data_IF_870993998066
#
_entry.id   IF_870993998066
#
_cell.length_a   1.000
_cell.length_b   1.000
_cell.length_c   1.000
_cell.angle_alpha   90.00
_cell.angle_beta   90.00
_cell.angle_gamma   90.00
#
_symmetry.space_group_name_H-M   'P 1'
#
loop_
_entity.id
_entity.type
_entity.pdbx_description
1 polymer ?
#
# COMPACT_ATOMS: atom_id res chain seq x y z
N UNK A 1 10.79 8.71 -16.29
CA UNK A 1 10.47 10.08 -17.33
C UNK A 1 9.55 10.65 -16.38
N UNK A 2 10.29 11.72 -16.01
CA UNK A 2 9.10 12.68 -15.19
C UNK A 2 9.41 14.39 -16.30
N UNK A 3 8.44 14.92 -16.71
CA UNK A 3 8.13 15.82 -18.20
C UNK A 3 7.03 16.85 -17.13
N UNK A 4 8.03 18.07 -16.05
CA UNK A 4 7.27 19.19 -16.21
C UNK A 4 7.48 19.90 -17.42
N UNK A 5 6.62 20.82 -18.03
CA UNK A 5 6.61 21.64 -18.86
C UNK A 5 6.68 23.52 -18.32
N UNK A 6 7.84 23.83 -19.06
CA UNK A 6 7.38 25.31 -19.20
C UNK A 6 8.61 25.78 -20.14
N UNK A 7 7.81 26.64 -21.10
CA UNK A 7 8.37 26.95 -22.20
C UNK A 7 8.80 28.48 -21.67
N UNK A 8 9.61 29.30 -22.49
CA UNK A 8 10.39 30.05 -22.71
C UNK A 8 10.83 30.29 -24.25
N UNK A 9 10.78 31.42 -24.70
CA UNK A 9 10.89 32.07 -26.06
C UNK A 9 12.34 31.92 -26.82
N UNK A 10 11.60 31.78 -28.12
CA UNK A 10 12.32 31.70 -29.49
C UNK A 10 13.58 32.95 -29.57
N UNK A 11 14.35 33.14 -29.14
CA UNK A 11 15.47 34.37 -30.00
C UNK A 11 16.54 33.62 -30.74
N UNK A 12 17.16 33.79 -31.40
CA UNK A 12 18.41 33.49 -32.89
C UNK A 12 19.72 33.81 -32.24
N UNK A 13 20.36 33.42 -32.33
CA UNK A 13 21.86 33.02 -32.92
C UNK A 13 22.94 34.59 -33.36
N UNK A 14 23.39 34.80 -32.20
CA UNK A 14 25.10 35.36 -32.80
C UNK A 14 25.95 34.75 -32.55
N UNK A 15 27.08 34.42 -33.20
CA UNK A 15 28.30 34.03 -33.49
C UNK A 15 29.25 34.93 -33.05
N UNK A 16 30.01 34.49 -32.02
CA UNK A 16 31.53 35.30 -32.15
C UNK A 16 32.67 34.24 -31.45
N UNK A 17 33.21 33.84 -32.78
CA UNK A 17 34.68 33.74 -31.89
C UNK A 17 35.24 34.49 -31.59
N UNK A 18 36.24 34.34 -30.25
CA UNK A 18 37.23 35.22 -29.24
C UNK A 18 38.58 34.33 -28.86
N UNK A 19 39.44 34.65 -29.08
CA UNK A 19 40.87 33.60 -28.54
C UNK A 19 41.20 33.84 -27.40
N UNK A 20 41.51 33.05 -26.94
CA UNK A 20 42.79 32.97 -25.54
C UNK A 20 42.79 34.18 -24.54
N UNK A 21 42.44 33.52 -23.56
CA UNK A 21 43.28 33.92 -22.32
C UNK A 21 43.48 32.95 -20.91
N UNK A 22 44.15 31.82 -20.24
CA UNK A 22 44.30 31.62 -19.34
C UNK A 22 44.72 32.63 -18.48
N UNK A 23 44.28 32.61 -17.06
CA UNK A 23 44.51 32.49 -16.23
C UNK A 23 44.83 31.70 -14.81
N UNK A 24 45.47 31.57 -14.10
CA UNK A 24 45.57 30.41 -13.15
C UNK A 24 44.51 31.57 -11.76
N UNK A 25 43.39 30.66 -11.29
CA UNK A 25 42.85 31.08 -10.36
C UNK A 25 43.19 30.22 -9.06
N UNK A 26 43.90 30.57 -8.58
CA UNK A 26 43.84 29.87 -7.01
C UNK A 26 42.47 29.02 -6.63
N UNK A 27 42.98 27.47 -6.36
CA UNK A 27 41.66 26.86 -5.91
C UNK A 27 41.95 27.53 -3.89
N UNK A 28 40.79 28.36 -3.78
CA UNK A 28 40.07 28.05 -2.50
C UNK A 28 39.51 26.70 -2.17
N UNK A 29 39.95 26.33 -0.98
CA UNK A 29 39.47 25.17 -0.38
C UNK A 29 37.75 25.27 -0.12
N UNK A 30 37.26 24.81 -0.75
CA UNK A 30 35.54 24.71 -1.02
C UNK A 30 35.36 24.05 0.22
N UNK A 31 34.93 25.08 1.54
CA UNK A 31 34.08 24.77 2.34
C UNK A 31 32.74 23.67 2.33
N UNK A 32 33.33 21.99 3.34
CA UNK A 32 31.93 21.53 3.16
C UNK A 32 30.97 21.64 3.66
N UNK A 33 29.86 22.00 2.27
CA UNK A 33 28.06 22.42 2.46
C UNK A 33 28.54 20.74 3.70
N UNK A 34 27.52 21.28 4.74
CA UNK A 34 27.07 19.89 5.76
C UNK A 34 26.27 19.22 5.20
N UNK A 35 26.07 18.09 4.24
CA UNK A 35 25.35 16.85 4.76
C UNK A 35 24.21 16.70 5.71
N UNK A 36 23.35 17.48 5.48
CA UNK A 36 21.78 16.96 5.83
C UNK A 36 21.76 15.42 5.55
N UNK A 37 22.41 14.93 6.25
CA UNK A 37 22.24 13.28 6.63
C UNK A 37 20.96 12.96 7.64
N UNK A 38 19.91 12.50 7.51
CA UNK A 38 19.16 12.16 8.02
C UNK A 38 19.09 10.36 8.20
N UNK A 39 20.02 10.43 9.00
CA UNK A 39 20.80 9.19 9.32
C UNK A 39 19.85 8.33 10.43
N UNK A 40 19.12 7.38 9.53
CA UNK A 40 18.05 6.21 9.97
C UNK A 40 18.70 6.11 11.79
N UNK A 41 17.99 6.75 12.82
CA UNK A 41 18.76 5.99 14.12
C UNK A 41 18.00 5.05 14.41
N UNK A 42 18.62 3.68 14.89
CA UNK A 42 17.93 2.67 15.39
C UNK A 42 17.14 3.40 16.39
N UNK A 43 15.46 2.55 16.82
CA UNK A 43 15.11 2.95 17.99
C UNK A 43 15.41 2.12 19.07
N UNK A 44 16.26 2.45 20.07
CA UNK A 44 15.88 2.19 21.70
C UNK A 44 14.50 1.76 22.07
N UNK A 45 13.67 2.46 22.05
CA UNK A 45 11.75 2.12 21.91
C UNK A 45 10.85 2.72 20.99
N UNK A 46 9.95 1.45 21.18
CA UNK A 46 9.49 1.88 19.79
C UNK A 46 8.23 3.13 20.09
N UNK A 47 8.11 4.13 18.84
CA UNK A 47 7.31 5.45 19.08
C UNK A 47 5.83 4.64 18.81
N UNK A 48 5.28 5.17 20.52
CA UNK A 48 3.42 5.23 20.39
C UNK A 48 3.11 5.62 19.43
N UNK A 49 1.98 5.25 19.25
CA UNK A 49 0.78 5.55 18.20
C UNK A 49 0.65 4.24 17.32
N UNK A 50 0.10 4.53 16.14
CA UNK A 50 -0.35 3.53 15.38
C UNK A 50 0.46 3.97 13.66
N UNK A 51 1.08 3.20 13.37
CA UNK A 51 1.61 3.02 12.42
C UNK A 51 1.44 1.65 11.09
N UNK A 52 0.90 2.37 9.66
CA UNK A 52 0.52 1.68 8.92
C UNK A 52 1.39 1.43 7.93
N UNK A 53 1.44 0.46 6.96
CA UNK A 53 2.18 -0.11 5.96
C UNK A 53 1.86 -1.09 4.94
N UNK A 54 2.89 -1.36 3.95
CA UNK A 54 1.83 -2.48 3.20
C UNK A 54 3.55 -3.44 3.22
N UNK A 55 2.97 -4.86 2.85
CA UNK A 55 3.82 -5.98 3.01
C UNK A 55 3.62 -6.40 1.44
N UNK A 56 4.92 -6.34 0.62
CA UNK A 56 4.71 -7.54 -0.62
C UNK A 56 4.72 -9.02 -0.41
N UNK A 57 3.68 -9.50 -0.87
CA UNK A 57 3.76 -11.32 -0.63
C UNK A 57 4.39 -12.04 -1.74
N UNK A 58 4.16 -11.20 -3.17
CA UNK A 58 4.65 -12.15 -4.31
C UNK A 58 4.55 -10.22 -5.11
N UNK A 59 4.53 -10.59 -6.28
CA UNK A 59 4.98 -9.73 -7.64
C UNK A 59 3.45 -9.00 -8.06
N UNK A 60 2.50 -9.60 -7.23
CA UNK A 60 0.98 -9.46 -7.37
C UNK A 60 0.33 -9.19 -6.36
N UNK A 61 0.64 -9.88 -5.28
CA UNK A 61 -0.20 -9.71 -4.01
C UNK A 61 0.30 -8.71 -2.81
N UNK A 62 -0.07 -8.37 -1.97
CA UNK A 62 0.59 -7.20 -0.78
C UNK A 62 -0.77 -7.68 0.46
N UNK A 63 -0.57 -7.64 1.48
CA UNK A 63 -1.20 -7.19 2.97
C UNK A 63 -0.31 -5.77 3.60
N UNK A 64 -1.38 -5.53 4.13
CA UNK A 64 -1.21 -4.61 5.15
C UNK A 64 -0.32 -5.02 6.61
N UNK A 65 0.07 -4.12 6.93
CA UNK A 65 1.04 -4.73 8.12
C UNK A 65 0.86 -3.11 9.06
N UNK A 66 0.33 -3.37 10.59
CA UNK A 66 0.10 -2.11 11.53
C UNK A 66 1.17 -2.37 12.44
N UNK A 67 1.16 -1.02 13.20
CA UNK A 67 2.21 -1.54 14.28
C UNK A 67 1.55 -0.42 15.19
N UNK A 68 1.17 -1.02 16.80
CA UNK A 68 0.10 -0.49 17.22
C UNK A 68 1.05 -0.48 18.86
N UNK A 69 1.89 0.57 19.38
CA UNK A 69 2.36 0.87 20.48
C UNK A 69 1.35 1.94 21.63
N UNK A 70 0.78 1.17 22.35
CA UNK A 70 0.42 1.84 23.70
C UNK A 70 0.59 1.38 25.12
N UNK A 71 0.41 2.00 26.14
CA UNK A 71 0.89 1.62 27.40
C UNK A 71 2.33 0.44 27.61
N UNK A 72 3.08 0.37 26.94
CA UNK A 72 4.13 -0.11 26.65
C UNK A 72 3.83 -1.53 26.17
N UNK A 73 2.89 -1.62 25.21
CA UNK A 73 2.16 -2.76 24.60
C UNK A 73 2.03 -2.47 23.21
N UNK A 74 3.24 -3.11 22.42
CA UNK A 74 3.36 -3.42 21.23
C UNK A 74 2.78 -4.61 20.41
N UNK A 75 2.10 -4.33 18.98
CA UNK A 75 1.17 -5.37 18.92
C UNK A 75 1.73 -5.41 16.92
N UNK A 76 2.28 -6.24 16.35
CA UNK A 76 2.65 -6.06 14.77
C UNK A 76 1.57 -7.26 14.24
N UNK A 77 0.70 -6.40 13.57
CA UNK A 77 -0.45 -6.71 13.47
C UNK A 77 0.11 -7.18 11.01
N UNK A 78 -0.66 -8.36 10.96
CA UNK A 78 -0.50 -8.81 9.44
C UNK A 78 -1.99 -8.73 8.90
N UNK A 79 -2.79 -7.91 8.34
CA UNK A 79 -3.62 -7.84 7.57
C UNK A 79 -3.77 -9.25 6.68
N UNK A 80 -4.97 -9.68 5.94
CA UNK A 80 -5.54 -10.69 4.98
C UNK A 80 -4.64 -10.84 4.00
N UNK A 81 -4.08 -11.77 2.96
CA UNK A 81 -4.54 -12.96 3.70
C UNK A 81 -3.58 -13.56 4.91
N UNK A 82 -2.69 -12.87 5.20
CA UNK A 82 -1.65 -13.24 6.53
C UNK A 82 -2.40 -13.28 7.86
N UNK A 83 -3.51 -12.57 7.74
CA UNK A 83 -4.35 -12.56 8.99
C UNK A 83 -3.65 -13.24 10.63
N UNK A 84 -3.02 -12.75 10.96
CA UNK A 84 -1.95 -13.13 12.25
C UNK A 84 -1.16 -11.88 12.71
N UNK A 85 -1.19 -11.78 13.93
CA UNK A 85 -0.56 -10.60 15.01
C UNK A 85 0.55 -11.14 15.89
N UNK A 86 1.67 -10.48 16.14
CA UNK A 86 2.67 -10.64 17.01
C UNK A 86 2.34 -9.25 18.06
N UNK A 87 2.98 -9.65 19.12
CA UNK A 87 3.78 -9.56 20.02
C UNK A 87 4.87 -8.83 20.15
N UNK A 88 4.81 -7.63 19.95
CA UNK A 88 6.86 -7.08 20.15
C UNK A 88 6.82 -6.59 21.68
N UNK A 89 8.03 -7.24 21.64
CA UNK A 89 8.73 -7.46 23.42
C UNK A 89 10.14 -6.80 23.11
N UNK A 90 10.57 -5.16 24.08
CA UNK A 90 11.66 -5.03 24.12
C UNK A 90 12.74 -6.34 24.65
N UNK A 91 13.72 -6.34 24.75
CA UNK A 91 15.21 -6.90 24.73
C UNK A 91 16.44 -6.20 25.87
N UNK A 92 16.29 -7.15 26.66
CA UNK A 92 17.96 -6.39 27.88
C UNK A 92 19.28 -6.25 26.57
N UNK A 93 19.61 -5.12 26.16
CA UNK A 93 20.81 -5.03 24.95
C UNK A 93 19.85 -4.39 24.00
N UNK A 94 18.89 -4.04 23.89
CA UNK A 94 18.69 -3.34 22.92
C UNK A 94 17.86 -4.06 21.67
N UNK A 95 16.78 -4.06 20.77
CA UNK A 95 15.71 -4.39 19.90
C UNK A 95 14.59 -5.05 20.67
N UNK A 96 14.05 -5.73 20.10
CA UNK A 96 12.55 -6.36 20.14
C UNK A 96 12.45 -7.93 19.48
N UNK A 97 12.10 -8.20 20.87
CA UNK A 97 11.47 -10.22 20.70
C UNK A 97 10.32 -10.14 19.83
N UNK A 98 9.82 -11.15 18.79
CA UNK A 98 8.32 -10.96 18.60
C UNK A 98 7.76 -12.52 19.10
N UNK A 99 6.47 -12.32 19.59
CA UNK A 99 5.64 -13.41 19.91
C UNK A 99 4.77 -13.89 19.32
N UNK A 100 3.99 -14.39 19.12
CA UNK A 100 3.00 -15.23 18.35
C UNK A 100 1.57 -14.90 19.46
N UNK A 101 0.51 -14.21 18.84
CA UNK A 101 -0.64 -13.88 20.19
C UNK A 101 -1.48 -14.37 19.52
N UNK A 102 -2.29 -14.53 18.19
CA UNK A 102 -3.06 -15.09 17.41
C UNK A 102 -3.02 -16.53 16.85
N UNK A 103 -1.36 -16.70 16.30
CA UNK A 103 -1.02 -17.69 15.79
C UNK A 103 -1.33 -17.63 14.19
N UNK A 104 -0.42 -18.61 13.17
CA UNK A 104 -0.82 -18.20 12.08
C UNK A 104 0.24 -19.08 11.09
N UNK A 105 0.42 -19.65 10.35
CA UNK A 105 2.17 -19.91 9.67
C UNK A 105 3.20 -18.89 8.87
N UNK A 106 2.89 -18.41 8.86
CA UNK A 106 3.29 -16.93 8.85
C UNK A 106 4.18 -16.00 9.81
N UNK A 107 3.16 -16.38 10.85
CA UNK A 107 3.80 -15.45 12.41
C UNK A 107 4.49 -16.49 12.85
N UNK A 108 3.91 -17.55 12.96
CA UNK A 108 4.53 -18.59 13.60
C UNK A 108 5.82 -18.58 13.25
N UNK A 109 6.66 -18.44 11.86
CA UNK A 109 7.70 -18.49 11.54
C UNK A 109 8.53 -17.39 11.86
N UNK A 110 8.16 -16.28 12.36
CA UNK A 110 8.72 -15.08 13.08
C UNK A 110 8.92 -14.91 14.43
N UNK A 111 8.52 -16.17 14.97
CA UNK A 111 7.85 -15.86 16.66
C UNK A 111 9.70 -16.36 17.17
N UNK A 112 10.09 -15.45 18.31
CA UNK A 112 11.44 -15.62 18.67
C UNK A 112 12.75 -15.00 17.97
N UNK A 113 11.96 -14.70 16.57
CA UNK A 113 12.77 -13.61 16.15
C UNK A 113 13.59 -12.62 16.19
N UNK A 114 14.48 -11.32 16.39
CA UNK A 114 14.98 -10.16 16.54
C UNK A 114 13.94 -9.40 15.38
N UNK A 115 13.34 -8.47 16.02
CA UNK A 115 12.98 -7.16 15.15
C UNK A 115 13.98 -6.05 15.54
N UNK A 116 14.51 -5.57 14.39
CA UNK A 116 15.40 -4.08 14.18
C UNK A 116 14.46 -2.99 13.75
N UNK A 117 14.32 -1.91 14.59
CA UNK A 117 13.48 -1.44 14.02
C UNK A 117 14.30 -0.06 14.18
N UNK A 118 14.18 1.05 12.89
CA UNK A 118 14.65 2.37 12.13
C UNK A 118 14.08 3.23 11.82
N UNK A 119 14.30 4.25 12.70
CA UNK A 119 13.34 5.62 12.55
C UNK A 119 13.91 6.65 11.40
N UNK A 120 13.07 7.23 10.14
CA UNK A 120 13.63 8.15 9.28
C UNK A 120 12.27 8.92 9.49
N UNK A 121 12.71 10.35 9.80
CA UNK A 121 11.24 11.05 9.60
C UNK A 121 10.30 10.75 10.41
N UNK A 122 8.98 10.62 10.10
CA UNK A 122 7.75 10.17 9.75
C UNK A 122 7.89 8.60 9.23
N UNK A 123 8.66 7.85 9.21
CA UNK A 123 8.58 6.22 8.84
C UNK A 123 9.33 5.65 9.74
N UNK A 124 8.87 4.52 9.87
CA UNK A 124 9.53 3.16 10.71
C UNK A 124 9.97 2.27 9.79
N UNK A 125 10.59 2.16 9.38
CA UNK A 125 11.84 1.18 8.49
C UNK A 125 11.82 -0.48 9.54
N UNK A 126 10.96 -1.51 9.47
CA UNK A 126 11.08 -2.51 10.10
C UNK A 126 12.15 -3.63 9.84
N UNK A 127 12.92 -4.57 10.09
CA UNK A 127 13.78 -5.84 9.91
C UNK A 127 13.56 -7.29 10.98
N UNK A 128 13.40 -7.70 10.41
CA UNK A 128 13.45 -9.33 11.18
C UNK A 128 14.45 -9.99 10.60
N UNK A 129 15.49 -10.35 11.89
CA UNK A 129 16.49 -11.53 11.45
C UNK A 129 16.31 -12.77 10.35
N UNK A 130 17.18 -12.51 9.87
CA UNK A 130 17.08 -14.09 8.58
C UNK A 130 15.94 -14.01 7.79
N UNK A 131 15.29 -12.83 7.44
CA UNK A 131 14.22 -12.22 6.43
C UNK A 131 14.27 -11.12 6.11
N UNK A 132 14.41 -10.85 4.81
CA UNK A 132 14.48 -9.40 3.84
C UNK A 132 12.72 -8.74 4.27
N UNK A 133 13.00 -8.07 5.47
CA UNK A 133 11.06 -7.94 5.76
C UNK A 133 11.31 -6.22 5.69
N UNK A 134 11.57 -5.54 4.47
CA UNK A 134 11.83 -4.17 4.63
C UNK A 134 10.26 -3.44 4.38
N UNK A 135 9.39 -3.45 5.33
CA UNK A 135 8.28 -2.74 5.56
C UNK A 135 8.75 -1.48 6.10
N UNK A 136 8.54 -0.83 5.37
CA UNK A 136 8.63 0.56 5.71
C UNK A 136 6.67 0.92 6.49
N UNK A 137 6.57 1.73 7.34
CA UNK A 137 5.40 2.01 8.33
C UNK A 137 4.74 3.56 8.13
N UNK A 138 4.01 4.38 8.14
CA UNK A 138 4.18 5.79 8.28
C UNK A 138 2.85 5.96 8.90
N UNK A 139 3.35 7.39 10.14
CA UNK A 139 2.59 7.66 10.90
C UNK A 139 1.25 8.24 10.11
N UNK A 140 0.84 9.07 8.49
CA UNK A 140 0.34 9.51 8.20
C UNK A 140 -1.01 8.82 7.90
N UNK A 141 -2.43 9.28 7.90
CA UNK A 141 -3.68 8.59 7.65
C UNK A 141 -3.45 8.38 6.22
N UNK A 142 -2.98 8.94 5.53
CA UNK A 142 -2.72 9.37 3.82
C UNK A 142 -3.82 10.03 3.31
N UNK A 143 -4.27 10.24 1.59
CA UNK A 143 -5.06 10.96 1.39
C UNK A 143 -6.15 9.78 0.78
N UNK A 144 -7.53 10.80 0.70
CA UNK A 144 -8.70 10.05 -0.12
C UNK A 144 -7.96 9.22 -1.23
N UNK A 145 -9.27 8.21 -1.22
CA UNK A 145 -9.16 7.33 -3.05
C UNK A 145 -9.41 8.43 -4.25
N UNK A 146 -8.81 8.90 -5.05
CA UNK A 146 -9.07 9.49 -6.23
C UNK A 146 -9.89 8.96 -7.35
N UNK A 147 -10.03 7.35 -6.78
CA UNK A 147 -10.73 6.17 -7.03
C UNK A 147 -12.62 6.68 -6.62
N UNK A 148 -12.86 7.50 -5.09
CA UNK A 148 -13.84 7.57 -4.11
C UNK A 148 -14.94 8.20 -4.79
N UNK A 149 -16.23 7.55 -4.33
CA UNK A 149 -17.64 7.49 -5.14
C UNK A 149 -18.42 5.75 -5.57
N UNK A 150 -19.17 5.95 -6.08
CA UNK A 150 -19.77 4.56 -6.55
C UNK A 150 -20.36 4.39 -8.13
N UNK A 151 -19.85 3.34 -8.27
CA UNK A 151 -19.57 2.72 -9.54
C UNK A 151 -19.74 1.46 -9.85
N UNK A 152 -20.47 0.73 -11.30
CA UNK A 152 -21.23 0.36 -11.57
C UNK A 152 -21.07 -0.41 -12.62
N UNK A 153 -20.79 -1.54 -13.00
CA UNK A 153 -20.65 -2.43 -13.78
C UNK A 153 -21.52 -3.37 -14.27
N UNK A 154 -20.90 -4.84 -14.77
CA UNK A 154 -20.93 -6.26 -15.23
C UNK A 154 -19.80 -6.87 -14.78
N UNK A 155 -20.33 -8.23 -14.16
CA UNK A 155 -19.41 -9.47 -14.25
C UNK A 155 -19.96 -10.14 -15.23
N UNK A 156 -18.97 -10.96 -15.81
CA UNK A 156 -19.37 -12.23 -16.19
C UNK A 156 -19.02 -13.42 -16.21
N UNK A 157 -20.35 -14.06 -15.83
CA UNK A 157 -20.20 -15.46 -14.88
C UNK A 157 -19.19 -16.57 -15.81
N UNK A 158 -18.54 -17.40 -15.01
CA UNK A 158 -17.94 -18.68 -15.65
C UNK A 158 -19.01 -19.09 -16.27
N UNK A 159 -19.72 -19.69 -15.97
CA UNK A 159 -20.61 -20.62 -16.86
C UNK A 159 -21.68 -20.51 -17.84
N UNK A 160 -22.07 -18.99 -18.33
CA UNK A 160 -23.05 -18.48 -18.61
C UNK A 160 -24.06 -18.94 -18.70
N UNK A 161 -25.53 -17.79 -18.43
CA UNK A 161 -25.97 -17.16 -19.71
C UNK A 161 -26.24 -15.29 -19.04
N UNK A 162 -26.03 -15.00 -17.94
CA UNK A 162 -26.21 -13.57 -17.48
C UNK A 162 -25.18 -13.11 -16.67
N UNK A 163 -25.26 -11.94 -17.50
CA UNK A 163 -24.21 -10.77 -16.53
C UNK A 163 -24.52 -10.27 -15.58
N UNK A 164 -23.98 -10.08 -14.49
CA UNK A 164 -24.83 -9.88 -13.12
C UNK A 164 -23.82 -8.09 -12.57
N UNK A 165 -25.25 -7.58 -12.75
CA UNK A 165 -24.52 -6.28 -11.75
C UNK A 165 -23.76 -6.39 -10.98
N UNK A 166 -22.40 -5.78 -10.77
CA UNK A 166 -21.61 -5.37 -9.64
C UNK A 166 -21.80 -3.57 -9.44
N UNK A 167 -21.78 -3.58 -7.74
CA UNK A 167 -21.58 -1.99 -7.61
C UNK A 167 -20.64 -2.15 -6.85
N UNK A 168 -19.44 -0.72 -6.74
CA UNK A 168 -18.47 -0.53 -6.00
C UNK A 168 -18.93 0.83 -5.33
N UNK A 169 -18.57 0.35 -4.04
CA UNK A 169 -18.48 1.65 -3.37
C UNK A 169 -16.94 2.38 -2.98
N UNK A 170 -16.68 3.28 -2.96
CA UNK A 170 -15.08 3.67 -2.18
C UNK A 170 -15.10 4.81 -1.39
N UNK A 171 -15.46 4.64 -0.15
CA UNK A 171 -15.24 5.99 1.02
C UNK A 171 -14.28 7.12 0.46
N UNK A 172 -14.53 8.30 1.12
CA UNK A 172 -13.95 9.64 0.55
C UNK A 172 -13.11 9.46 2.00
N UNK A 173 -12.69 8.27 2.69
CA UNK A 173 -11.92 8.57 3.67
C UNK A 173 -10.25 7.97 3.17
N UNK A 174 -9.22 8.93 4.36
CA UNK A 174 -7.64 8.46 4.23
C UNK A 174 -7.62 7.55 3.75
N UNK A 175 -6.78 6.92 2.84
CA UNK A 175 -6.12 5.84 2.75
C UNK A 175 -4.74 5.22 3.17
N UNK A 176 -4.75 4.83 4.64
CA UNK A 176 -3.77 4.14 5.05
C UNK A 176 -3.87 3.03 5.03
N UNK A 177 -2.91 1.62 4.70
CA UNK A 177 -2.84 0.44 4.55
C UNK A 177 -3.89 -0.25 5.90
N UNK A 178 -4.52 -1.11 5.63
CA UNK A 178 -5.43 -1.80 6.74
C UNK A 178 -6.68 -1.06 7.75
N UNK A 179 -6.92 0.35 7.12
CA UNK A 179 -7.86 1.17 7.73
C UNK A 179 -8.94 1.90 6.50
N UNK A 180 -8.26 2.06 5.16
CA UNK A 180 -9.70 2.47 4.30
C UNK A 180 -10.70 1.07 3.76
N UNK A 181 -11.84 1.36 3.51
CA UNK A 181 -12.90 0.36 2.86
C UNK A 181 -13.49 0.56 1.56
N UNK A 182 -13.67 -0.38 0.97
CA UNK A 182 -14.68 -0.80 -0.32
C UNK A 182 -15.31 -1.56 0.04
N UNK A 183 -16.60 -1.60 -0.65
CA UNK A 183 -17.68 -2.23 -0.56
C UNK A 183 -18.31 -3.00 -2.26
N UNK A 184 -18.20 -3.90 -2.39
CA UNK A 184 -18.53 -4.92 -3.70
C UNK A 184 -19.77 -5.46 -2.97
N UNK A 185 -20.56 -5.21 -4.25
CA UNK A 185 -22.05 -5.47 -3.90
C UNK A 185 -22.89 -6.19 -5.29
N UNK A 186 -23.27 -7.62 -5.64
CA UNK A 186 -23.25 -7.93 -6.82
C UNK A 186 -25.50 -8.18 -6.84
N UNK A 187 -25.51 -7.91 -8.01
CA UNK A 187 -26.91 -7.64 -7.82
C UNK A 187 -27.29 -9.61 -8.29
N UNK A 188 -28.23 -9.71 -8.65
CA UNK A 188 -29.12 -11.25 -9.26
C UNK A 188 -28.56 -11.86 -10.15
N UNK A 189 -28.22 -12.95 -10.14
CA UNK A 189 -28.62 -14.05 -9.01
C UNK A 189 -27.53 -14.48 -7.93
N UNK A 190 -26.79 -13.52 -8.18
CA UNK A 190 -25.69 -13.60 -6.86
C UNK A 190 -25.93 -13.26 -5.72
N UNK A 191 -26.44 -11.82 -5.68
CA UNK A 191 -26.73 -11.20 -4.39
C UNK A 191 -26.27 -11.40 -2.99
N UNK A 192 -25.12 -10.99 -3.28
CA UNK A 192 -23.99 -10.68 -2.13
C UNK A 192 -23.25 -9.73 -1.98
N UNK A 193 -22.38 -9.18 -0.49
CA UNK A 193 -21.60 -7.85 -0.60
C UNK A 193 -20.22 -8.93 -0.08
N UNK A 194 -19.16 -8.21 -0.23
CA UNK A 194 -18.14 -8.43 0.07
C UNK A 194 -17.20 -6.86 0.08
N UNK A 195 -16.50 -6.77 1.46
CA UNK A 195 -15.78 -5.66 1.94
C UNK A 195 -14.51 -5.64 1.89
N UNK A 196 -13.72 -5.08 1.45
CA UNK A 196 -12.04 -4.90 1.24
C UNK A 196 -11.54 -3.39 2.26
N UNK A 197 -10.30 -4.06 2.62
CA UNK A 197 -9.14 -3.12 3.25
C UNK A 197 -8.44 -2.75 2.24
N UNK A 198 -7.96 -1.53 2.38
CA UNK A 198 -6.89 -0.91 1.00
C UNK A 198 -5.54 -1.59 1.92
N UNK A 199 -4.43 -2.18 1.05
CA UNK A 199 -3.62 -2.59 1.05
C UNK A 199 -2.05 -2.40 0.62
N UNK A 200 -2.62 -1.05 -0.40
CA UNK A 200 -1.47 0.06 -1.23
C UNK A 200 -1.64 -0.24 -2.43
N UNK A 201 -0.76 0.71 -2.94
CA UNK A 201 -0.63 0.74 -4.21
C UNK A 201 0.30 0.08 -5.13
N UNK A 202 -0.03 -0.71 -5.93
CA UNK A 202 1.07 -1.13 -6.79
C UNK A 202 1.37 -0.01 -8.50
N UNK A 203 2.18 0.26 -8.61
CA UNK A 203 2.21 1.32 -10.25
C UNK A 203 1.19 2.49 -9.78
N UNK A 204 0.25 2.18 -10.87
CA UNK A 204 -1.14 2.53 -10.66
C UNK A 204 -2.47 2.11 -10.03
N UNK A 205 -2.09 0.78 -9.81
CA UNK A 205 -3.32 -0.11 -9.48
C UNK A 205 -3.77 0.04 -7.65
N UNK A 206 -4.51 0.63 -7.53
CA UNK A 206 -5.02 0.38 -6.17
C UNK A 206 -5.71 -0.97 -5.90
N UNK A 207 -4.77 -1.77 -4.66
CA UNK A 207 -4.99 -3.20 -4.22
C UNK A 207 -5.72 -3.07 -2.60
N UNK A 208 -6.21 -4.38 -2.94
CA UNK A 208 -7.02 -4.01 -1.35
C UNK A 208 -7.79 -5.65 -0.89
N UNK A 209 -7.28 -5.88 -0.12
CA UNK A 209 -7.50 -7.37 0.35
C UNK A 209 -8.62 -7.48 0.95
N UNK A 210 -9.67 -8.72 0.26
CA UNK A 210 -11.11 -8.84 0.99
C UNK A 210 -11.26 -9.86 1.74
N UNK A 211 -12.27 -8.92 2.67
CA UNK A 211 -12.72 -9.85 3.95
C UNK A 211 -13.26 -11.13 3.70
N UNK A 212 -13.13 -12.18 4.77
CA UNK A 212 -13.47 -13.08 4.77
C UNK A 212 -15.39 -12.72 4.92
N UNK A 213 -15.79 -14.19 4.15
CA UNK A 213 -16.83 -14.08 3.71
C UNK A 213 -17.91 -15.40 3.56
N UNK A 214 -19.30 -15.64 4.21
CA UNK A 214 -19.57 -17.04 4.28
C UNK A 214 -20.62 -17.19 3.20
N UNK A 215 -20.83 -15.87 2.67
CA UNK A 215 -22.89 -15.66 1.81
C UNK A 215 -22.12 -16.33 0.26
N UNK A 216 -22.98 -17.25 0.10
CA UNK A 216 -23.10 -17.85 -1.19
C UNK A 216 -21.64 -17.56 -2.25
N UNK A 217 -21.65 -17.13 -3.49
CA UNK A 217 -20.66 -16.85 -4.78
C UNK A 217 -19.33 -16.37 -3.89
N UNK A 218 -20.01 -14.86 -2.98
CA UNK A 218 -18.62 -14.42 -2.31
C UNK A 218 -17.89 -14.90 -1.04
N UNK A 219 -18.45 -16.31 -0.88
CA UNK A 219 -17.30 -16.86 -0.50
C UNK A 219 -16.01 -17.91 -1.05
N UNK A 220 -15.82 -17.13 -2.21
CA UNK A 220 -14.93 -17.97 -2.89
C UNK A 220 -13.96 -16.45 -3.17
N UNK A 221 -14.52 -15.68 -2.55
CA UNK A 221 -13.24 -13.99 -2.56
C UNK A 221 -13.08 -13.99 -1.81
N UNK A 222 -13.32 -14.63 -0.83
CA UNK A 222 -12.61 -14.38 1.22
C UNK A 222 -11.17 -14.64 1.13
N UNK A 223 -10.64 -13.62 1.82
CA UNK A 223 -9.14 -13.67 1.95
C UNK A 223 -8.37 -13.67 0.57
N UNK A 224 -9.23 -13.08 -0.63
CA UNK A 224 -8.79 -12.55 -2.30
C UNK A 224 -8.25 -10.97 -2.34
N UNK A 225 -8.11 -10.59 -3.30
CA UNK A 225 -7.63 -9.22 -3.46
C UNK A 225 -8.17 -9.15 -4.58
N UNK A 226 -8.83 -7.80 -4.44
CA UNK A 226 -9.24 -6.91 -5.15
C UNK A 226 -8.11 -5.63 -6.05
N UNK A 227 -7.84 -5.91 -6.99
CA UNK A 227 -7.14 -4.72 -7.97
C UNK A 227 -8.52 -3.93 -8.42
N UNK A 228 -7.57 -2.69 -8.22
CA UNK A 228 -8.67 -1.56 -8.86
C UNK A 228 -7.92 -0.47 -10.04
N UNK A 229 -8.26 -0.05 -11.21
CA UNK A 229 -7.77 0.72 -12.03
C UNK A 229 -8.52 1.54 -12.74
N UNK A 230 -8.33 2.94 -12.76
CA UNK A 230 -8.11 3.64 -13.56
C UNK A 230 -8.10 3.82 -15.11
N UNK A 231 -9.07 4.05 -15.71
CA UNK A 231 -8.70 4.09 -16.66
C UNK A 231 -8.15 5.58 -18.10
N UNK A 232 -7.69 5.81 -18.75
CA UNK A 232 -8.16 7.30 -19.49
C UNK A 232 -8.76 8.04 -19.72
N UNK A 233 -10.48 6.80 -20.10
CA UNK A 233 -11.61 7.08 -20.56
C UNK A 233 -12.56 7.59 -19.48
N UNK A 234 -11.78 7.50 -18.17
CA UNK A 234 -12.92 7.48 -17.19
C UNK A 234 -13.77 6.92 -16.72
N UNK A 235 -13.19 5.19 -17.01
CA UNK A 235 -13.96 3.80 -16.22
C UNK A 235 -12.93 3.42 -15.28
N UNK A 236 -13.34 2.09 -14.67
CA UNK A 236 -12.18 1.87 -13.82
C UNK A 236 -12.63 0.24 -14.20
N UNK A 237 -11.28 -0.01 -14.03
CA UNK A 237 -11.25 -1.74 -14.56
C UNK A 237 -11.21 -1.86 -12.73
N UNK A 238 -11.73 -3.32 -12.74
CA UNK A 238 -11.88 -4.27 -11.63
C UNK A 238 -11.47 -5.25 -11.50
N UNK A 239 -10.54 -5.94 -10.78
CA UNK A 239 -10.10 -7.24 -11.16
C UNK A 239 -10.55 -7.84 -9.70
N UNK A 240 -10.87 -9.08 -9.75
CA UNK A 240 -10.99 -10.23 -8.07
C UNK A 240 -9.77 -11.46 -8.36
N UNK A 241 -8.93 -11.56 -7.45
CA UNK A 241 -8.33 -12.71 -7.36
C UNK A 241 -8.82 -13.85 -6.06
N UNK A 242 -8.72 -14.69 -6.09
CA UNK A 242 -9.02 -15.71 -4.94
C UNK A 242 -7.98 -16.31 -3.50
N UNK A 243 -7.75 -16.10 -2.59
CA UNK A 243 -6.67 -16.94 -1.74
C UNK A 243 -5.81 -17.35 -2.72
N UNK A 244 -6.21 -18.19 -3.25
CA UNK A 244 -4.77 -18.93 -3.95
C UNK A 244 -3.97 -17.89 -5.30
N UNK A 245 -4.58 -16.76 -5.31
CA UNK A 245 -4.16 -16.24 -6.43
C UNK A 245 -4.81 -16.31 -7.48
N UNK A 246 -5.97 -17.35 -7.52
CA UNK A 246 -6.69 -17.50 -9.47
C UNK A 246 -7.83 -16.47 -9.35
N UNK A 247 -7.19 -15.72 -10.59
CA UNK A 247 -8.02 -15.06 -11.20
C UNK A 247 -9.84 -15.52 -11.05
N UNK A 248 -10.69 -14.71 -10.48
CA UNK A 248 -12.01 -14.85 -10.14
C UNK A 248 -13.12 -14.14 -10.89
N UNK A 249 -12.64 -12.54 -11.14
CA UNK A 249 -13.61 -11.85 -11.86
C UNK A 249 -12.70 -10.70 -12.63
N UNK A 250 -13.40 -9.86 -13.78
CA UNK A 250 -12.81 -8.91 -14.28
C UNK A 250 -13.84 -8.35 -14.61
N UNK A 251 -14.29 -6.64 -14.71
CA UNK A 251 -15.45 -5.78 -15.19
C UNK A 251 -14.78 -4.57 -15.51
N UNK A 252 -15.43 -4.15 -15.93
CA UNK A 252 -14.85 -2.50 -16.01
C UNK A 252 -16.39 -1.55 -15.63
N UNK A 253 -15.96 -0.71 -15.04
CA UNK A 253 -17.32 -0.33 -14.30
C UNK A 253 -17.44 1.47 -14.60
N UNK A 254 -18.35 2.60 -14.60
CA UNK A 254 -18.87 3.74 -15.19
C UNK A 254 -19.12 4.24 -13.92
N UNK A 255 -19.10 5.49 -13.23
CA UNK A 255 -19.38 6.48 -12.37
C UNK A 255 -21.07 5.89 -11.98
N UNK A 256 -21.68 5.33 -11.25
CA UNK A 256 -23.00 5.57 -10.70
C UNK A 256 -23.59 6.54 -10.73
N UNK A 257 -24.57 7.47 -11.68
CA UNK A 257 -25.06 8.14 -11.28
C UNK A 257 -25.15 8.52 -9.86
N UNK A 258 -25.35 9.78 -9.75
CA UNK A 258 -25.22 10.52 -8.22
C UNK A 258 -27.00 10.68 -8.59
N UNK A 259 -27.57 9.96 -7.73
CA UNK A 259 -29.46 9.86 -7.78
C UNK A 259 -29.88 11.45 -6.84
N UNK A 260 -29.82 12.35 -7.24
CA UNK A 260 -30.86 13.55 -6.70
C UNK A 260 -31.14 13.02 -5.38
#
# INVERSE_FOLDING_TARGET
>A
MHIRSRGVARFPLWLALGLAFSPMAGAAPQAPAPALSDAAASAEALPAGEWNGTLALDAQRLAAVRLVQRDDKARLMFGSPLNCTLLVKSQPGGGFALDSINGGAYCDKLMGKQLHVQRSGDDLRLNVDGKDLPVVLHSDPGQPSPLQGRWRGMVRTERGDRDVVVELSIAATPQAPGNATVQLRYGAPRECRVQGRYVGMREADALYALDMNDQGICARLSDGQLTLRARPDGELELQTVDRAGTRRENALLERAPTNP
#
